data_IF_331185085490
#
_entry.id   IF_331185085490
#
_cell.length_a   1.000
_cell.length_b   1.000
_cell.length_c   1.000
_cell.angle_alpha   90.00
_cell.angle_beta   90.00
_cell.angle_gamma   90.00
#
_symmetry.space_group_name_H-M   'P 1'
#
loop_
_entity.id
_entity.type
_entity.pdbx_description
1 polymer ?
#
# COMPACT_ATOMS: atom_id res chain seq x y z
N UNK A 1 39.26 -5.07 -28.45
CA UNK A 1 39.31 -6.62 -28.36
C UNK A 1 38.23 -6.67 -26.92
N UNK A 2 38.35 -5.90 -25.85
CA UNK A 2 37.78 -6.06 -24.70
C UNK A 2 36.41 -5.49 -24.59
N UNK A 3 35.67 -4.60 -25.44
CA UNK A 3 34.94 -4.21 -25.79
C UNK A 3 34.16 -4.77 -26.75
N UNK A 4 34.68 -5.89 -27.35
CA UNK A 4 34.17 -6.71 -28.88
C UNK A 4 34.03 -8.01 -27.53
N UNK A 5 35.09 -8.52 -26.60
CA UNK A 5 34.47 -9.60 -26.16
C UNK A 5 33.30 -9.01 -24.68
N UNK A 6 32.84 -7.76 -24.49
CA UNK A 6 31.73 -7.37 -23.84
C UNK A 6 30.04 -7.51 -24.32
N UNK A 7 30.64 -7.36 -25.67
CA UNK A 7 29.76 -7.27 -26.50
C UNK A 7 29.02 -8.15 -27.05
N UNK A 8 30.36 -9.30 -27.24
CA UNK A 8 29.84 -10.78 -27.68
C UNK A 8 28.71 -11.69 -26.27
N UNK A 9 29.99 -11.66 -25.32
CA UNK A 9 29.01 -12.30 -23.82
C UNK A 9 27.49 -11.69 -23.78
N UNK A 10 27.20 -10.32 -23.82
CA UNK A 10 26.30 -9.67 -23.71
C UNK A 10 25.02 -10.14 -24.92
N UNK A 11 25.18 -10.20 -26.15
CA UNK A 11 24.29 -11.29 -27.25
C UNK A 11 24.76 -12.87 -27.13
N UNK A 12 25.26 -13.13 -26.70
CA UNK A 12 25.12 -14.38 -26.37
C UNK A 12 24.81 -14.94 -24.57
N UNK A 13 24.45 -14.05 -24.03
CA UNK A 13 23.53 -13.87 -22.60
C UNK A 13 22.08 -13.62 -23.04
N UNK A 14 21.94 -12.99 -23.93
CA UNK A 14 20.69 -12.35 -24.68
C UNK A 14 19.65 -13.90 -25.27
N UNK A 15 20.75 -14.23 -26.22
CA UNK A 15 20.53 -15.23 -26.96
C UNK A 15 19.85 -16.48 -26.55
N UNK A 16 20.96 -16.98 -25.20
CA UNK A 16 20.06 -18.01 -24.38
C UNK A 16 19.10 -17.83 -23.38
N UNK A 17 18.94 -16.45 -23.05
CA UNK A 17 17.74 -16.12 -22.39
C UNK A 17 16.27 -16.08 -23.50
N UNK A 18 16.43 -15.33 -24.89
CA UNK A 18 15.40 -15.69 -25.54
C UNK A 18 14.96 -17.16 -25.81
N UNK A 19 15.91 -18.07 -26.27
CA UNK A 19 15.72 -19.57 -26.28
C UNK A 19 15.15 -20.44 -25.37
N UNK A 20 15.87 -20.11 -23.97
CA UNK A 20 15.41 -20.97 -22.71
C UNK A 20 13.44 -20.45 -22.39
N UNK A 21 12.99 -19.97 -23.30
CA UNK A 21 11.28 -19.65 -23.02
C UNK A 21 10.59 -21.33 -23.53
N UNK A 22 10.50 -21.74 -21.72
CA UNK A 22 9.60 -23.02 -21.95
C UNK A 22 8.47 -22.30 -22.33
N UNK A 23 7.52 -23.05 -23.26
CA UNK A 23 6.01 -22.66 -23.64
C UNK A 23 5.17 -23.02 -22.48
N UNK A 24 4.95 -21.66 -21.54
CA UNK A 24 3.82 -22.36 -20.83
C UNK A 24 2.76 -22.52 -21.18
N UNK A 25 1.96 -24.07 -21.54
CA UNK A 25 0.67 -24.16 -21.51
C UNK A 25 -0.07 -24.53 -20.66
N UNK A 26 -0.96 -22.90 -20.81
CA UNK A 26 -2.03 -23.01 -20.11
C UNK A 26 -2.99 -23.98 -20.35
N UNK A 27 -2.97 -24.92 -19.41
CA UNK A 27 -3.76 -26.47 -19.78
C UNK A 27 -5.42 -25.81 -19.56
N UNK A 28 -5.95 -24.94 -18.73
CA UNK A 28 -7.11 -24.34 -18.09
C UNK A 28 -7.01 -22.80 -17.82
N UNK A 29 -7.99 -22.77 -18.87
CA UNK A 29 -8.41 -21.24 -18.09
C UNK A 29 -8.95 -20.91 -16.83
N UNK A 30 -8.20 -19.35 -16.25
CA UNK A 30 -8.66 -18.57 -15.18
C UNK A 30 -10.30 -18.74 -14.75
N UNK A 31 -11.16 -19.55 -13.85
CA UNK A 31 -12.30 -19.28 -13.31
C UNK A 31 -12.38 -18.25 -12.79
N UNK A 32 -12.95 -17.57 -12.32
CA UNK A 32 -13.49 -16.15 -11.92
C UNK A 32 -14.31 -17.05 -10.72
N UNK A 33 -14.18 -16.84 -9.31
CA UNK A 33 -15.00 -17.14 -8.12
C UNK A 33 -15.76 -15.79 -7.94
N UNK A 34 -17.21 -15.56 -8.71
CA UNK A 34 -17.72 -14.64 -8.14
C UNK A 34 -18.27 -14.64 -6.51
N UNK A 35 -17.88 -13.67 -5.86
CA UNK A 35 -18.25 -13.58 -4.75
C UNK A 35 -19.02 -12.35 -3.93
N UNK A 36 -19.65 -12.64 -3.47
CA UNK A 36 -20.94 -11.35 -3.08
C UNK A 36 -21.58 -11.32 -2.28
N UNK A 37 -21.77 -10.21 -1.66
CA UNK A 37 -21.98 -10.00 0.23
C UNK A 37 -23.20 -8.85 0.21
N UNK A 38 -24.67 -8.71 0.74
CA UNK A 38 -25.59 -8.36 1.10
C UNK A 38 -25.21 -7.07 1.88
N UNK A 39 -24.09 -7.12 2.70
CA UNK A 39 -23.45 -6.81 3.46
C UNK A 39 -24.30 -4.72 3.55
N UNK A 40 -24.05 -4.05 4.57
CA UNK A 40 -24.14 -2.53 4.16
C UNK A 40 -22.94 -1.84 3.80
N UNK A 41 -23.15 -0.76 2.70
CA UNK A 41 -21.43 -0.41 2.66
C UNK A 41 -21.15 0.47 4.03
N UNK A 42 -19.66 -0.14 4.44
CA UNK A 42 -18.90 0.52 5.57
C UNK A 42 -17.72 1.36 4.89
N UNK A 43 -17.77 2.16 6.27
CA UNK A 43 -16.93 3.13 6.08
C UNK A 43 -15.01 2.72 6.61
N UNK A 44 -14.19 2.73 6.13
CA UNK A 44 -12.82 2.93 6.48
C UNK A 44 -12.03 4.01 6.80
N UNK A 45 -11.24 3.74 7.42
CA UNK A 45 -10.07 5.04 7.80
C UNK A 45 -8.91 5.15 7.95
N UNK A 46 -7.96 5.76 7.11
CA UNK A 46 -6.70 5.79 7.53
C UNK A 46 -6.05 6.97 8.56
N UNK A 47 -5.83 6.84 9.57
CA UNK A 47 -5.48 8.20 10.83
C UNK A 47 -3.97 7.76 10.99
N UNK A 48 -3.63 8.49 11.54
CA UNK A 48 -2.28 8.87 11.73
C UNK A 48 -1.70 9.30 13.10
N UNK A 49 -3.22 10.10 13.64
CA UNK A 49 -2.87 10.60 15.28
C UNK A 49 -3.80 9.95 16.12
N UNK A 50 -3.68 9.87 17.40
CA UNK A 50 -4.48 9.39 18.53
C UNK A 50 -6.37 10.17 18.26
N UNK A 51 -6.11 11.77 17.97
CA UNK A 51 -7.05 12.62 18.29
C UNK A 51 -7.83 12.20 16.90
N UNK A 52 -7.20 12.17 15.48
CA UNK A 52 -7.99 11.47 14.53
C UNK A 52 -8.60 9.96 15.10
N UNK A 53 -7.65 8.83 15.54
CA UNK A 53 -8.78 8.09 16.00
C UNK A 53 -9.65 7.99 16.87
N UNK A 54 -9.79 8.82 17.52
CA UNK A 54 -10.81 8.77 18.72
C UNK A 54 -11.55 9.44 17.77
N UNK A 55 -11.48 10.72 17.47
CA UNK A 55 -12.77 11.44 16.76
C UNK A 55 -13.43 10.15 15.52
N UNK A 56 -12.30 8.88 14.85
CA UNK A 56 -13.08 8.13 13.62
C UNK A 56 -13.83 6.99 14.35
N UNK A 57 -13.88 6.33 16.15
CA UNK A 57 -14.55 5.05 15.73
C UNK A 57 -15.84 5.24 16.52
N UNK A 58 -16.55 6.61 16.52
CA UNK A 58 -17.85 6.62 16.66
C UNK A 58 -18.92 6.31 14.93
N UNK A 59 -17.72 6.54 14.15
CA UNK A 59 -18.25 6.67 12.47
C UNK A 59 -17.89 5.70 11.69
N UNK A 60 -16.74 4.86 12.15
CA UNK A 60 -15.71 3.95 11.07
C UNK A 60 -15.75 2.66 11.31
N UNK A 61 -16.48 1.69 10.82
CA UNK A 61 -16.39 0.33 10.58
C UNK A 61 -15.11 -0.69 11.07
N UNK A 62 -14.17 0.30 10.19
CA UNK A 62 -12.50 -0.23 9.95
C UNK A 62 -12.10 1.15 10.29
N UNK A 63 -10.34 0.83 11.36
CA UNK A 63 -9.53 2.57 11.46
C UNK A 63 -8.59 1.39 11.15
N UNK A 64 -7.41 2.17 10.05
CA UNK A 64 -6.22 1.51 9.74
C UNK A 64 -5.53 2.61 10.80
N UNK A 65 -4.24 2.17 11.26
CA UNK A 65 -3.03 3.27 12.09
C UNK A 65 -2.18 2.65 11.48
N UNK A 66 -1.07 4.10 10.96
CA UNK A 66 0.54 3.38 10.85
C UNK A 66 1.24 3.62 12.56
N UNK A 67 0.92 3.94 13.12
CA UNK A 67 1.98 4.02 14.27
C UNK A 67 1.47 2.59 15.57
N UNK A 68 2.60 1.98 15.37
CA UNK A 68 2.75 0.15 16.22
C UNK A 68 2.31 0.56 17.23
N UNK A 69 2.45 1.84 18.59
CA UNK A 69 2.36 1.81 19.69
C UNK A 69 0.87 2.08 19.72
N UNK A 70 0.25 3.52 18.86
CA UNK A 70 -1.28 3.41 18.80
C UNK A 70 -1.80 2.48 18.54
N UNK A 71 -1.79 1.40 17.54
CA UNK A 71 -2.43 0.20 16.83
C UNK A 71 -2.82 -0.84 18.49
N UNK A 72 -1.14 -1.04 19.57
CA UNK A 72 -1.59 -1.53 20.84
C UNK A 72 -2.07 -1.62 21.43
N UNK A 73 -2.37 0.25 21.64
CA UNK A 73 -3.35 0.78 22.87
C UNK A 73 -5.13 0.61 22.60
N UNK A 74 -4.98 0.13 21.70
CA UNK A 74 -6.43 0.33 20.48
C UNK A 74 -6.98 -0.86 20.17
N UNK A 75 -6.24 -1.72 19.59
CA UNK A 75 -6.71 -2.87 18.66
C UNK A 75 -7.82 -3.73 19.07
N UNK A 76 -7.88 -3.93 20.58
CA UNK A 76 -9.20 -4.19 21.64
C UNK A 76 -10.26 -3.53 21.83
N UNK A 77 -10.15 -2.06 21.17
CA UNK A 77 -11.30 -1.30 21.52
C UNK A 77 -12.36 -1.09 20.38
N UNK A 78 -11.43 -2.23 18.85
CA UNK A 78 -12.46 -1.64 18.18
C UNK A 78 -11.90 -3.28 16.58
N UNK A 79 -12.67 -2.33 15.67
CA UNK A 79 -11.67 -2.96 14.13
C UNK A 79 -10.56 -2.13 13.87
N UNK A 80 -9.72 -2.17 14.75
CA UNK A 80 -8.49 -1.39 14.57
C UNK A 80 -7.09 -2.49 13.78
N UNK A 81 -6.61 -1.76 12.70
CA UNK A 81 -5.66 -2.68 11.45
C UNK A 81 -4.39 -1.81 11.54
N UNK A 82 -2.84 -2.50 11.86
CA UNK A 82 -1.84 -1.85 11.68
C UNK A 82 -1.62 -1.59 10.19
N UNK A 83 -1.59 -0.95 9.58
CA UNK A 83 -0.55 -0.88 8.49
C UNK A 83 0.41 -0.54 8.03
N UNK A 84 0.87 -1.95 7.66
CA UNK A 84 2.08 -2.39 7.67
C UNK A 84 3.38 -1.25 6.39
N UNK A 85 4.47 -1.00 6.64
CA UNK A 85 5.81 -0.36 6.32
C UNK A 85 5.52 -0.92 4.72
N UNK A 86 5.53 -0.12 3.26
CA UNK A 86 5.85 -0.67 2.32
C UNK A 86 7.46 -0.84 1.82
N UNK A 87 7.86 -0.42 2.68
CA UNK A 87 9.59 -0.39 2.23
C UNK A 87 10.14 -0.88 3.78
N UNK A 88 10.54 -2.70 3.68
CA UNK A 88 10.90 -3.12 4.94
C UNK A 88 12.20 -3.58 4.79
N UNK A 89 13.26 -3.69 5.88
CA UNK A 89 14.74 -4.08 5.56
C UNK A 89 14.36 -6.02 6.46
N UNK A 90 13.47 -6.09 7.15
CA UNK A 90 13.31 -7.43 7.75
C UNK A 90 11.93 -7.22 7.71
N UNK A 91 11.04 -8.22 7.88
CA UNK A 91 9.64 -9.16 8.23
C UNK A 91 9.62 -9.19 9.22
N UNK A 92 9.04 -8.42 10.18
CA UNK A 92 9.19 -9.05 11.90
C UNK A 92 7.81 -10.21 12.07
N UNK A 93 7.80 -10.93 12.96
CA UNK A 93 7.11 -11.88 13.17
C UNK A 93 5.48 -11.14 13.89
N UNK A 94 4.46 -11.16 13.30
CA UNK A 94 2.85 -11.23 13.49
C UNK A 94 1.88 -12.70 14.18
N UNK A 95 1.46 -12.69 14.63
CA UNK A 95 0.30 -13.52 15.29
C UNK A 95 -0.93 -13.22 15.88
N UNK A 96 -1.77 -13.80 15.24
CA UNK A 96 -3.44 -13.10 15.39
C UNK A 96 -3.55 -11.75 15.52
N UNK A 97 -2.79 -10.80 14.89
CA UNK A 97 -3.45 -9.52 14.58
C UNK A 97 -3.93 -8.93 13.31
N UNK A 98 -4.77 -7.96 13.01
CA UNK A 98 -5.24 -7.51 12.34
C UNK A 98 -4.07 -6.30 10.93
N UNK A 99 -3.95 -6.94 10.10
CA UNK A 99 -2.99 -6.46 9.02
C UNK A 99 -3.15 -5.48 7.80
N UNK A 100 -2.91 -4.56 7.74
CA UNK A 100 -3.53 -3.77 6.37
C UNK A 100 -1.69 -3.42 5.55
N UNK A 101 -1.98 -4.56 4.32
CA UNK A 101 -0.19 -4.68 3.57
C UNK A 101 -0.76 -3.96 2.39
N UNK A 102 0.47 -2.86 1.80
CA UNK A 102 0.81 -2.29 1.21
C UNK A 102 2.00 -3.22 -0.24
N UNK A 103 2.37 -4.14 0.17
CA UNK A 103 3.31 -4.83 -0.87
C UNK A 103 3.17 -6.33 -0.72
N UNK A 104 3.78 -7.03 -1.76
CA UNK A 104 2.99 -8.43 -2.03
C UNK A 104 4.14 -9.27 -1.44
N UNK A 105 5.20 -9.40 -0.53
CA UNK A 105 5.78 -9.63 0.12
C UNK A 105 5.35 -10.03 1.69
N UNK A 106 4.23 -9.30 2.24
CA UNK A 106 3.85 -8.91 3.64
C UNK A 106 2.40 -9.85 3.12
N UNK A 107 2.04 -10.75 1.89
CA UNK A 107 0.94 -12.02 2.05
C UNK A 107 1.19 -13.08 2.76
N UNK A 108 2.62 -12.98 3.26
CA UNK A 108 3.20 -14.48 3.89
C UNK A 108 2.66 -14.56 5.45
N UNK A 109 1.98 -13.19 5.89
CA UNK A 109 1.38 -12.91 7.07
C UNK A 109 -0.46 -13.56 6.83
N UNK A 110 -0.62 -14.00 6.36
CA UNK A 110 -2.12 -14.52 5.95
C UNK A 110 -2.35 -15.77 6.84
N UNK A 111 -1.17 -16.36 6.81
CA UNK A 111 -1.69 -17.84 7.71
C UNK A 111 -1.91 -17.80 8.63
N UNK A 112 -1.77 -16.60 10.02
CA UNK A 112 -1.86 -16.49 10.77
C UNK A 112 -2.47 -15.13 11.07
N UNK A 113 -3.00 -13.66 10.88
CA UNK A 113 -3.33 -13.21 10.99
C UNK A 113 -4.51 -12.73 9.92
N UNK A 114 -5.40 -11.67 10.04
CA UNK A 114 -6.49 -10.93 9.42
C UNK A 114 -5.91 -10.15 8.69
N UNK A 115 -5.42 -10.22 7.23
CA UNK A 115 -4.86 -9.69 5.89
C UNK A 115 -5.70 -8.61 5.39
N UNK A 116 -5.73 -7.26 5.17
CA UNK A 116 -6.42 -6.16 4.45
C UNK A 116 -5.24 -5.79 3.16
N UNK A 117 -5.62 -5.75 1.84
CA UNK A 117 -4.69 -5.00 1.02
C UNK A 117 -4.88 -3.56 0.96
N UNK A 118 -4.08 -2.73 0.80
CA UNK A 118 -3.83 -1.26 0.54
C UNK A 118 -4.00 -1.13 -1.06
N UNK A 119 -4.50 -0.07 -1.67
CA UNK A 119 -4.49 0.28 -2.95
C UNK A 119 -3.27 0.23 -4.09
N UNK A 120 -1.80 -0.15 -2.93
CA UNK A 120 -0.62 -0.03 -3.80
C UNK A 120 -0.43 -1.03 -3.71
N UNK A 121 -1.13 -2.21 -3.92
CA UNK A 121 -1.14 -3.90 -4.53
C UNK A 121 -1.25 -3.26 -5.89
N UNK A 122 -2.05 -2.18 -6.78
CA UNK A 122 -2.51 -2.10 -7.71
C UNK A 122 -3.12 -3.05 -8.27
N UNK A 123 -4.82 -2.98 -7.70
CA UNK A 123 -5.59 -3.92 -8.09
C UNK A 123 -6.55 -3.44 -9.16
N UNK A 124 -6.30 -3.93 -10.09
CA UNK A 124 -7.28 -3.29 -11.09
C UNK A 124 -8.00 -4.23 -12.01
N UNK A 125 -7.86 -5.74 -11.66
CA UNK A 125 -8.78 -6.75 -12.57
C UNK A 125 -9.22 -7.75 -11.47
N UNK A 126 -10.75 -8.17 -12.27
CA UNK A 126 -11.36 -9.21 -11.34
C UNK A 126 -10.14 -10.84 -11.03
N UNK A 127 -9.21 -11.43 -11.61
CA UNK A 127 -8.08 -11.77 -11.66
C UNK A 127 -6.96 -12.25 -10.57
N UNK A 128 -6.90 -10.78 -9.72
CA UNK A 128 -5.74 -10.73 -9.02
C UNK A 128 -6.76 -10.29 -8.16
N UNK A 129 -8.22 -9.98 -8.06
CA UNK A 129 -9.09 -9.69 -6.30
C UNK A 129 -9.29 -11.23 -6.45
N UNK A 130 -9.36 -12.51 -7.32
CA UNK A 130 -9.50 -13.82 -6.91
C UNK A 130 -8.18 -14.43 -6.43
N UNK A 131 -7.36 -14.14 -7.56
CA UNK A 131 -6.06 -14.54 -6.86
C UNK A 131 -5.39 -14.25 -5.07
N UNK A 132 -5.51 -12.70 -5.06
CA UNK A 132 -5.63 -12.11 -3.45
C UNK A 132 -6.44 -12.85 -2.72
N UNK A 133 -7.68 -12.98 -2.89
CA UNK A 133 -8.47 -14.42 -2.02
C UNK A 133 -8.59 -15.56 -1.72
N UNK A 134 -8.22 -16.42 -2.98
CA UNK A 134 -7.29 -17.84 -2.30
C UNK A 134 -6.02 -17.40 -2.01
N UNK A 135 -5.05 -16.30 -1.57
CA UNK A 135 -4.70 -16.03 -0.57
C UNK A 135 -4.75 -15.71 0.74
N UNK A 136 -5.86 -15.77 0.96
CA UNK A 136 -6.26 -15.55 2.55
C UNK A 136 -6.71 -13.91 2.42
N UNK A 137 -6.75 -12.91 1.53
CA UNK A 137 -6.85 -11.41 2.18
C UNK A 137 -8.14 -11.56 1.95
N UNK A 138 -8.82 -10.64 3.33
CA UNK A 138 -10.24 -10.63 3.53
C UNK A 138 -10.59 -9.50 3.10
N UNK A 139 -10.11 -8.67 2.99
CA UNK A 139 -10.63 -7.15 2.17
C UNK A 139 -9.47 -6.50 1.25
N UNK A 140 -10.12 -6.28 0.15
CA UNK A 140 -9.20 -5.81 -1.11
C UNK A 140 -9.24 -4.00 -1.63
N UNK A 141 -8.50 -3.01 -1.13
CA UNK A 141 -8.42 -2.35 -1.89
C UNK A 141 -8.01 -1.76 -3.29
N UNK A 142 -8.93 -1.62 -4.12
CA UNK A 142 -8.34 -1.37 -5.62
C UNK A 142 -7.91 -0.41 -5.68
N UNK A 143 -7.01 -0.48 -7.27
CA UNK A 143 -6.18 0.61 -7.36
C UNK A 143 -7.08 2.37 -7.88
N UNK A 144 -6.30 2.75 -7.54
CA UNK A 144 -6.84 4.47 -7.91
C UNK A 144 -6.38 4.72 -9.31
N UNK A 145 -5.99 3.88 -9.91
CA UNK A 145 -6.12 4.01 -10.89
C UNK A 145 -7.37 3.27 -12.19
N UNK A 146 -8.41 2.83 -11.45
CA UNK A 146 -9.54 2.10 -12.23
C UNK A 146 -10.88 3.21 -12.10
N UNK A 147 -11.36 3.47 -13.35
CA UNK A 147 -12.14 4.24 -13.69
C UNK A 147 -13.46 3.88 -12.57
N UNK A 148 -14.45 4.60 -12.92
CA UNK A 148 -16.14 4.46 -12.11
C UNK A 148 -16.54 2.78 -13.30
N UNK A 149 -16.15 2.63 -14.08
CA UNK A 149 -16.64 1.38 -15.10
C UNK A 149 -15.53 0.41 -14.78
N UNK A 150 -14.32 0.86 -14.91
CA UNK A 150 -13.44 -0.33 -14.38
C UNK A 150 -13.75 -1.26 -13.02
N UNK A 151 -14.00 -0.37 -12.09
CA UNK A 151 -14.59 -0.82 -10.69
C UNK A 151 -16.07 -1.66 -11.23
N UNK A 152 -16.94 -1.12 -11.69
CA UNK A 152 -18.02 -2.05 -11.78
C UNK A 152 -18.03 -3.03 -12.97
N UNK A 153 -17.27 -2.73 -13.56
CA UNK A 153 -16.56 -4.32 -14.85
C UNK A 153 -16.00 -5.24 -13.75
N UNK A 154 -15.21 -4.89 -12.56
CA UNK A 154 -14.51 -6.09 -11.74
C UNK A 154 -15.74 -6.43 -10.74
N UNK A 155 -16.36 -5.65 -10.32
CA UNK A 155 -17.50 -6.19 -9.61
C UNK A 155 -18.60 -7.27 -10.35
N UNK A 156 -19.09 -6.82 -11.06
CA UNK A 156 -19.68 -7.80 -12.05
C UNK A 156 -18.94 -9.37 -12.52
N UNK A 157 -17.96 -9.11 -12.28
CA UNK A 157 -16.67 -10.27 -12.66
C UNK A 157 -17.13 -10.83 -11.43
N UNK A 158 -16.17 -10.26 -10.24
CA UNK A 158 -15.31 -11.13 -8.87
C UNK A 158 -16.63 -10.84 -7.70
N UNK A 159 -17.59 -10.15 -8.12
CA UNK A 159 -18.58 -9.88 -7.12
C UNK A 159 -17.83 -8.47 -6.00
N UNK A 160 -19.21 -8.35 -4.92
CA UNK A 160 -18.31 -7.02 -4.25
C UNK A 160 -17.86 -7.37 -2.44
N UNK A 161 -17.77 -8.90 -2.50
CA UNK A 161 -17.39 -9.32 -1.50
C UNK A 161 -16.05 -8.79 -1.00
N UNK A 162 -15.47 -8.19 0.37
CA UNK A 162 -14.33 -7.48 0.85
C UNK A 162 -13.94 -6.65 0.12
N UNK A 163 -14.50 -5.88 -1.22
CA UNK A 163 -14.01 -5.04 -2.00
C UNK A 163 -14.21 -3.24 -1.69
N UNK A 164 -12.81 -2.78 -1.36
CA UNK A 164 -12.76 -1.65 -1.02
C UNK A 164 -12.10 -0.35 -2.03
N UNK A 165 -12.89 0.38 -1.85
CA UNK A 165 -12.21 1.79 -3.21
C UNK A 165 -12.24 3.10 -1.95
N UNK A 166 -10.89 3.44 -2.29
CA UNK A 166 -10.21 4.74 -1.73
C UNK A 166 -11.24 5.89 -2.51
N UNK A 167 -12.17 6.95 -1.59
CA UNK A 167 -13.01 8.17 -1.99
C UNK A 167 -12.37 9.34 -1.53
N UNK A 168 -11.91 9.04 -0.95
CA UNK A 168 -10.77 10.65 -0.08
C UNK A 168 -10.00 10.55 0.60
N UNK A 169 -9.23 11.68 0.19
CA UNK A 169 -7.75 11.65 0.77
C UNK A 169 -6.01 12.46 0.16
N UNK A 170 -4.87 12.17 0.73
CA UNK A 170 -3.83 12.49 -0.15
C UNK A 170 -3.54 11.52 -0.24
N UNK A 171 -3.29 11.14 -1.91
CA UNK A 171 -2.46 10.18 -1.98
C UNK A 171 -0.89 10.50 -2.15
N UNK A 172 -0.32 9.50 -1.76
CA UNK A 172 1.43 9.50 -1.58
C UNK A 172 1.61 9.71 -3.12
N UNK A 173 2.78 10.34 -3.34
CA UNK A 173 3.14 10.54 -4.47
C UNK A 173 4.85 10.18 -4.37
N UNK A 174 5.40 9.53 -3.39
CA UNK A 174 6.64 9.14 -2.99
C UNK A 174 6.61 8.90 -2.04
N UNK A 175 7.56 8.26 -1.77
CA UNK A 175 8.58 7.53 -0.38
C UNK A 175 9.80 6.80 -0.64
N UNK A 176 10.56 7.44 0.58
CA UNK A 176 12.02 7.71 0.74
C UNK A 176 12.73 7.22 1.56
N UNK A 177 13.91 6.43 2.06
CA UNK A 177 14.44 6.30 2.86
C UNK A 177 15.71 7.96 3.16
N UNK A 178 15.62 8.76 2.30
CA UNK A 178 16.18 10.08 2.31
C UNK A 178 15.34 10.61 2.92
N UNK A 179 15.85 11.55 4.20
CA UNK A 179 15.19 12.32 5.08
C UNK A 179 15.38 13.95 4.64
N UNK A 180 14.58 15.00 3.64
CA UNK A 180 15.31 16.31 3.37
C UNK A 180 15.72 17.38 4.56
N UNK A 181 14.34 17.11 5.61
CA UNK A 181 14.55 17.92 6.98
C UNK A 181 15.68 17.73 7.49
N UNK A 182 15.74 16.58 7.57
CA UNK A 182 17.70 16.66 7.70
C UNK A 182 18.89 17.14 7.59
N UNK A 183 18.90 17.16 6.14
CA UNK A 183 19.50 17.60 5.29
C UNK A 183 19.70 18.76 5.22
N UNK A 184 18.54 19.81 5.18
CA UNK A 184 18.37 21.06 4.83
C UNK A 184 18.11 22.01 6.41
N UNK A 185 17.86 21.72 6.99
CA UNK A 185 17.28 22.02 8.48
C UNK A 185 18.30 22.13 9.72
N UNK A 186 18.48 20.48 9.61
CA UNK A 186 19.52 20.32 10.87
C UNK A 186 20.87 19.24 10.22
N UNK A 187 21.54 20.54 9.53
CA UNK A 187 23.26 19.68 9.21
C UNK A 187 24.35 19.33 9.65
N UNK A 188 24.08 20.26 10.94
CA UNK A 188 24.95 19.36 11.96
C UNK A 188 25.02 18.48 13.07
N UNK A 189 23.89 18.34 13.38
CA UNK A 189 23.39 17.20 14.84
C UNK A 189 23.38 15.47 14.46
N UNK A 190 23.89 15.16 15.15
CA UNK A 190 24.01 13.56 15.94
C UNK A 190 22.70 13.12 15.38
N UNK A 191 21.59 13.96 16.55
CA UNK A 191 19.80 13.70 16.64
C UNK A 191 19.16 14.81 15.87
N UNK A 192 18.06 14.28 15.16
CA UNK A 192 17.14 14.92 14.77
C UNK A 192 16.18 15.29 15.14
N UNK A 193 15.64 16.20 15.51
CA UNK A 193 13.96 16.85 15.98
C UNK A 193 13.19 17.61 15.26
N UNK A 194 13.80 17.42 14.17
CA UNK A 194 12.98 18.83 13.10
C UNK A 194 11.46 18.41 12.79
N UNK A 195 11.31 17.00 12.78
CA UNK A 195 10.29 16.19 12.44
C UNK A 195 9.06 16.15 13.94
N UNK A 196 9.57 16.44 14.83
CA UNK A 196 8.76 16.86 16.28
C UNK A 196 8.47 17.88 16.65
N UNK A 197 8.97 18.92 15.95
CA UNK A 197 8.45 19.70 16.80
C UNK A 197 6.70 20.70 15.96
N UNK A 198 6.23 19.87 16.00
CA UNK A 198 4.84 20.26 15.73
C UNK A 198 4.96 20.93 14.55
N UNK A 199 6.09 21.16 13.51
CA UNK A 199 5.57 22.00 12.54
C UNK A 199 5.40 21.19 11.36
N UNK A 200 4.39 21.74 10.11
CA UNK A 200 3.90 21.43 9.08
C UNK A 200 5.20 21.47 7.95
N UNK A 201 5.74 20.24 7.05
CA UNK A 201 6.68 21.07 6.11
C UNK A 201 6.36 20.33 4.82
N UNK A 202 6.18 21.24 3.68
CA UNK A 202 6.18 21.31 3.13
C UNK A 202 7.13 21.18 1.46
N UNK A 203 7.19 20.60 0.42
CA UNK A 203 7.41 20.51 -0.61
C UNK A 203 7.19 21.03 -1.63
N UNK A 204 8.00 22.45 -2.36
CA UNK A 204 7.44 23.51 -3.03
C UNK A 204 7.89 23.44 -4.46
N UNK A 205 7.31 22.88 -5.64
CA UNK A 205 7.95 22.73 -6.87
C UNK A 205 7.89 24.56 -7.99
N UNK A 206 8.44 24.19 -8.98
CA UNK A 206 8.12 25.59 -9.75
C UNK A 206 7.41 26.27 -9.96
N UNK A 207 6.25 25.58 -9.72
CA UNK A 207 4.74 25.96 -10.54
C UNK A 207 4.04 26.65 -9.06
N UNK A 208 4.51 26.77 -7.80
CA UNK A 208 4.52 26.97 -6.40
C UNK A 208 2.91 25.97 -5.99
N UNK A 209 3.44 24.57 -6.10
CA UNK A 209 2.62 23.50 -5.66
C UNK A 209 2.98 22.99 -4.39
N UNK A 210 1.94 23.11 -3.19
CA UNK A 210 2.73 22.81 -1.84
C UNK A 210 2.73 20.91 -2.07
N UNK A 211 3.49 20.04 -1.80
CA UNK A 211 3.28 18.68 -1.52
C UNK A 211 3.72 18.27 -0.44
N UNK A 212 2.44 18.07 0.87
CA UNK A 212 2.63 17.67 1.99
C UNK A 212 4.00 16.65 2.45
N UNK A 213 4.88 16.64 3.33
CA UNK A 213 5.86 16.12 3.68
C UNK A 213 5.88 16.04 4.99
N UNK A 214 5.62 14.19 5.30
CA UNK A 214 5.49 13.37 6.77
C UNK A 214 6.40 12.64 6.87
N UNK A 215 7.31 12.53 7.73
CA UNK A 215 8.04 11.96 8.77
C UNK A 215 7.52 10.79 9.40
N UNK A 216 7.31 9.07 9.35
CA UNK A 216 7.11 8.03 9.74
C UNK A 216 8.27 7.33 9.81
N UNK A 217 8.81 6.94 11.10
CA UNK A 217 9.99 6.30 11.20
C UNK A 217 11.18 6.84 10.78
N UNK A 218 12.04 5.63 9.79
CA UNK A 218 12.82 6.44 9.00
C UNK A 218 12.40 6.60 7.65
N UNK A 219 11.67 6.57 7.12
CA UNK A 219 10.95 6.89 5.80
C UNK A 219 10.23 8.33 5.59
N UNK A 220 10.30 9.17 4.71
CA UNK A 220 9.88 10.46 4.33
C UNK A 220 8.76 10.41 3.03
N UNK A 221 7.64 10.35 3.30
CA UNK A 221 6.48 10.55 2.53
C UNK A 221 6.53 11.64 2.11
N UNK A 222 5.89 11.88 0.36
CA UNK A 222 5.36 13.21 -0.28
C UNK A 222 4.12 12.82 -0.25
N UNK A 223 3.04 13.77 -0.12
CA UNK A 223 1.87 13.86 -0.53
C UNK A 223 1.54 14.52 -1.89
N UNK A 224 0.53 13.97 -2.67
CA UNK A 224 0.14 15.17 -4.04
C UNK A 224 -0.59 16.48 -3.59
N UNK A 225 -0.03 17.67 -3.98
CA UNK A 225 -0.44 18.89 -3.41
C UNK A 225 -2.38 19.16 -3.35
N UNK A 226 -2.69 18.37 -3.93
CA UNK A 226 -4.40 18.16 -4.01
C UNK A 226 -4.60 16.90 -3.68
N UNK A 227 -6.00 16.94 -3.15
CA UNK A 227 -6.73 15.60 -2.26
C UNK A 227 -7.13 14.92 -3.00
N UNK A 228 -7.56 13.77 -3.65
CA UNK A 228 -8.27 12.79 -4.44
C UNK A 228 -9.78 12.37 -3.57
N UNK A 229 -10.15 13.13 -4.79
CA UNK A 229 -12.01 12.73 -4.35
C UNK A 229 -12.05 12.06 -5.38
N UNK A 230 -13.25 10.43 -5.42
CA UNK A 230 -13.91 10.07 -6.50
C UNK A 230 -14.79 10.75 -6.72
#
# INVERSE_FOLDING_TARGET
KLNELRREAISKLIEIRENTKEEVVVEKPLSLEKEVTDEKIQFMTLVRTEEQLIACIPFNDTIYVTDKNLYEKYKDRGNVYLRLDRVMNFFPEYQNEKLLIGEMGSIQYQSNNMVHSDYYLNVVNSYYVSYLRKLGVSSITLSIENTCDDIKRLIDNAGNKGIQVLVYGRLEAMIMKYCPLKMLVNKDKSVCNVCRNGKKYELVDRNQAHYPLVQEKELTHIFYHQVYSL
#
